data_IF_863919740554
#
_entry.id   IF_863919740554
#
_cell.length_a   1.000
_cell.length_b   1.000
_cell.length_c   1.000
_cell.angle_alpha   90.00
_cell.angle_beta   90.00
_cell.angle_gamma   90.00
#
_symmetry.space_group_name_H-M   'P 1'
#
loop_
_entity.id
_entity.type
_entity.pdbx_description
1 polymer ?
#
# COMPACT_ATOMS: atom_id res chain seq x y z
N UNK A 1 -1.22 10.70 -22.32
CA UNK A 1 -0.29 10.23 -21.52
C UNK A 1 1.72 10.96 -23.13
N UNK A 2 2.21 11.26 -23.15
CA UNK A 2 3.58 11.55 -24.27
C UNK A 2 4.84 10.39 -23.47
N UNK A 3 5.32 9.95 -24.45
CA UNK A 3 6.64 8.97 -24.35
C UNK A 3 8.12 9.58 -24.41
N UNK A 4 8.64 10.21 -23.45
CA UNK A 4 10.10 10.42 -23.90
C UNK A 4 11.01 8.89 -24.04
N UNK A 5 11.69 9.18 -25.28
CA UNK A 5 12.65 8.16 -26.04
C UNK A 5 13.90 8.58 -26.04
N UNK A 6 14.89 8.08 -25.50
CA UNK A 6 16.31 8.75 -25.10
C UNK A 6 17.74 8.07 -26.56
N UNK A 7 18.06 8.67 -27.34
CA UNK A 7 19.20 8.61 -28.20
C UNK A 7 19.87 10.11 -28.39
N UNK A 8 21.26 10.36 -28.56
CA UNK A 8 22.18 11.44 -28.49
C UNK A 8 21.80 12.76 -28.06
N UNK A 9 20.67 12.73 -27.05
CA UNK A 9 20.68 14.53 -26.06
C UNK A 9 20.16 15.28 -26.52
N UNK A 10 18.89 15.12 -27.43
CA UNK A 10 18.44 16.50 -27.58
C UNK A 10 16.79 15.72 -27.80
N UNK A 11 16.01 16.61 -26.76
CA UNK A 11 14.42 15.94 -26.85
C UNK A 11 13.57 16.46 -28.07
N UNK A 12 12.19 16.38 -28.71
CA UNK A 12 11.25 16.23 -29.12
C UNK A 12 9.93 15.85 -28.19
N UNK A 13 8.89 16.06 -29.21
CA UNK A 13 7.60 16.15 -28.60
C UNK A 13 6.71 15.33 -29.79
N UNK A 14 5.71 14.52 -29.27
CA UNK A 14 4.85 14.31 -30.36
C UNK A 14 3.50 13.68 -29.36
N UNK A 15 2.16 13.63 -30.04
CA UNK A 15 1.14 13.79 -29.17
C UNK A 15 0.35 12.24 -29.54
N UNK A 16 -1.09 12.17 -28.80
CA UNK A 16 -1.43 10.69 -28.85
C UNK A 16 -3.02 10.76 -29.94
N UNK A 17 -2.76 9.68 -30.50
CA UNK A 17 -4.18 8.74 -30.48
C UNK A 17 -4.28 7.38 -30.61
N UNK A 18 -3.70 6.01 -30.09
CA UNK A 18 -4.20 4.57 -30.22
C UNK A 18 -4.13 3.47 -29.27
N UNK A 19 -4.60 2.84 -29.47
CA UNK A 19 -4.80 1.26 -28.81
C UNK A 19 -3.97 0.69 -28.65
N UNK A 20 -2.42 0.41 -28.18
CA UNK A 20 -1.49 -0.45 -28.41
C UNK A 20 -1.36 -1.71 -28.53
N UNK A 21 -1.23 -2.80 -29.15
CA UNK A 21 -1.39 -4.01 -28.19
C UNK A 21 0.03 -4.82 -28.76
N UNK A 22 0.44 -6.16 -28.43
CA UNK A 22 1.89 -6.70 -28.70
C UNK A 22 1.16 -7.78 -29.87
N UNK A 23 2.51 -7.49 -30.70
CA UNK A 23 2.90 -7.87 -31.73
C UNK A 23 3.03 -9.25 -32.39
N UNK A 24 2.94 -10.09 -30.88
CA UNK A 24 3.72 -11.46 -30.49
C UNK A 24 1.81 -11.97 -29.90
N UNK A 25 1.58 -11.38 -28.86
CA UNK A 25 0.41 -12.19 -28.09
C UNK A 25 -0.87 -11.85 -28.53
N UNK A 26 -1.06 -10.70 -29.27
CA UNK A 26 -2.10 -9.77 -29.55
C UNK A 26 -2.52 -8.79 -28.29
N UNK A 27 -2.64 -9.50 -27.08
CA UNK A 27 -3.05 -8.49 -25.81
C UNK A 27 -2.87 -7.15 -26.09
N UNK A 28 -4.06 -6.36 -25.20
CA UNK A 28 -3.50 -4.91 -24.89
C UNK A 28 -1.64 -4.51 -24.32
N UNK A 29 -1.08 -3.69 -24.35
CA UNK A 29 -0.18 -2.84 -23.21
C UNK A 29 -0.99 -1.71 -23.07
N UNK A 30 -1.44 -2.25 -21.23
CA UNK A 30 -1.80 -1.60 -20.47
C UNK A 30 -1.45 -1.43 -19.35
N UNK A 31 -1.20 -0.87 -18.24
CA UNK A 31 -0.88 -0.62 -17.22
C UNK A 31 0.13 0.69 -16.53
N UNK A 32 0.53 1.07 -15.23
CA UNK A 32 1.04 2.02 -15.28
C UNK A 32 2.58 1.42 -15.20
N UNK A 33 3.63 2.27 -15.52
CA UNK A 33 4.70 2.24 -15.31
C UNK A 33 5.39 1.47 -16.56
N UNK A 34 6.76 1.36 -17.37
CA UNK A 34 7.49 0.66 -18.87
C UNK A 34 6.86 -0.29 -19.01
N UNK A 35 5.40 -0.96 -19.66
CA UNK A 35 4.88 -2.38 -19.81
C UNK A 35 5.41 -3.05 -21.42
N UNK A 36 5.93 -1.99 -21.92
CA UNK A 36 5.46 -2.67 -23.28
C UNK A 36 7.59 -2.03 -24.09
N UNK A 37 7.77 -2.62 -24.94
CA UNK A 37 9.11 -1.88 -25.92
C UNK A 37 8.56 -1.26 -27.04
N UNK A 38 8.94 -0.24 -27.48
CA UNK A 38 8.49 0.12 -28.96
C UNK A 38 10.31 0.24 -29.93
N UNK A 39 10.01 -0.50 -31.02
CA UNK A 39 11.14 -0.05 -32.03
C UNK A 39 11.05 1.10 -32.59
N UNK A 40 12.11 2.00 -32.40
CA UNK A 40 12.51 2.83 -32.81
C UNK A 40 12.29 3.38 -34.78
N UNK A 41 12.62 2.11 -34.92
CA UNK A 41 12.75 2.22 -36.73
C UNK A 41 11.32 1.06 -37.38
N UNK A 42 10.97 0.28 -37.43
CA UNK A 42 9.32 -0.31 -37.84
C UNK A 42 8.44 -0.08 -36.78
N UNK A 43 8.61 0.87 -35.25
CA UNK A 43 7.39 0.75 -34.35
C UNK A 43 6.36 -0.24 -34.21
N UNK A 44 7.50 -1.14 -34.07
CA UNK A 44 6.92 -2.73 -33.81
C UNK A 44 6.11 -2.63 -32.05
N UNK A 45 5.33 -2.46 -31.68
CA UNK A 45 5.50 -2.93 -30.03
C UNK A 45 4.74 -4.27 -29.52
N UNK A 46 5.63 -4.37 -28.32
CA UNK A 46 5.38 -5.90 -27.75
C UNK A 46 5.69 -5.78 -26.08
N UNK A 47 4.98 -6.47 -25.23
CA UNK A 47 5.22 -6.66 -23.63
C UNK A 47 6.79 -6.75 -23.97
N UNK A 48 6.83 -6.45 -22.32
CA UNK A 48 8.49 -7.25 -21.66
C UNK A 48 8.69 -8.21 -21.74
N UNK A 49 7.47 -8.91 -21.61
CA UNK A 49 7.70 -10.58 -21.61
C UNK A 49 7.98 -11.01 -22.61
N UNK A 50 7.48 -10.71 -23.94
CA UNK A 50 7.43 -11.28 -25.44
C UNK A 50 8.66 -10.62 -26.14
N UNK A 51 9.05 -9.61 -25.77
CA UNK A 51 10.35 -9.30 -26.46
C UNK A 51 11.46 -10.39 -26.77
N UNK A 52 11.85 -11.29 -26.15
CA UNK A 52 12.45 -12.30 -26.57
C UNK A 52 12.14 -13.40 -28.09
N UNK A 53 10.65 -13.24 -28.20
CA UNK A 53 9.90 -13.69 -29.31
C UNK A 53 10.09 -13.24 -30.72
N UNK A 54 10.59 -12.12 -30.95
CA UNK A 54 10.82 -11.36 -31.85
C UNK A 54 12.10 -11.93 -32.45
N UNK A 55 11.69 -12.85 -34.06
CA UNK A 55 12.52 -13.48 -34.34
C UNK A 55 12.21 -12.58 -35.94
N UNK A 56 12.43 -11.48 -36.09
CA UNK A 56 12.45 -11.00 -37.35
C UNK A 56 13.08 -9.25 -36.83
N UNK A 57 13.80 -9.37 -38.61
CA UNK A 57 14.54 -8.29 -38.85
C UNK A 57 13.78 -6.83 -38.90
N UNK A 58 14.60 -5.76 -38.76
CA UNK A 58 13.76 -4.54 -38.97
C UNK A 58 13.72 -3.89 -39.55
N UNK A 59 13.01 -3.98 -41.17
CA UNK A 59 12.72 -3.70 -42.00
C UNK A 59 12.80 -2.40 -42.16
N UNK A 60 13.17 -1.24 -42.85
CA UNK A 60 13.15 0.22 -42.63
C UNK A 60 11.83 0.78 -44.44
N UNK A 61 10.70 0.90 -43.75
CA UNK A 61 10.58 2.37 -44.64
C UNK A 61 9.45 3.20 -44.17
N UNK A 62 9.24 4.14 -44.72
CA UNK A 62 8.07 5.45 -44.36
C UNK A 62 7.28 5.86 -45.25
N UNK A 63 6.04 6.20 -45.05
CA UNK A 63 5.01 6.93 -45.35
C UNK A 63 4.44 6.30 -46.83
N UNK A 64 2.94 6.60 -47.05
CA UNK A 64 1.61 7.03 -46.66
C UNK A 64 0.65 6.59 -46.83
N UNK A 65 -0.55 6.60 -45.80
CA UNK A 65 -1.73 6.02 -46.13
C UNK A 65 -1.71 7.24 -47.26
N UNK A 66 -3.17 6.72 -47.89
CA UNK A 66 -4.63 7.40 -48.45
C UNK A 66 -6.20 6.16 -48.28
N UNK A 67 -7.00 6.78 -47.65
CA UNK A 67 -8.19 6.19 -48.27
C UNK A 67 -9.49 4.53 -47.88
N UNK A 68 -9.83 4.60 -47.48
CA UNK A 68 -11.15 3.64 -47.64
C UNK A 68 -12.55 3.99 -49.00
N UNK A 69 -13.11 2.81 -49.44
CA UNK A 69 -14.35 2.68 -49.67
C UNK A 69 -15.04 1.53 -48.70
N UNK A 70 -16.27 1.14 -49.03
CA UNK A 70 -17.06 0.68 -48.15
C UNK A 70 -17.74 -0.95 -48.72
N UNK A 71 -18.68 -1.47 -48.43
CA UNK A 71 -19.26 -2.83 -48.78
C UNK A 71 -19.52 -3.06 -50.08
N UNK A 72 -19.69 -3.85 -50.94
CA UNK A 72 -20.96 -5.17 -50.17
C UNK A 72 -21.03 -6.45 -50.77
N UNK A 73 -21.17 -7.53 -49.66
CA UNK A 73 -21.93 -8.59 -49.66
C UNK A 73 -21.66 -9.67 -50.44
N UNK A 74 -20.84 -11.08 -49.63
CA UNK A 74 -21.56 -12.38 -50.26
C UNK A 74 -20.64 -13.23 -51.36
N UNK A 75 -20.41 -14.04 -51.64
CA UNK A 75 -21.40 -15.51 -51.32
C UNK A 75 -20.91 -17.15 -50.82
N UNK A 76 -21.19 -18.04 -50.14
CA UNK A 76 -20.98 -19.16 -50.38
C UNK A 76 -19.89 -19.68 -50.53
N UNK A 77 -19.62 -21.52 -49.71
CA UNK A 77 -19.46 -22.80 -50.30
C UNK A 77 -18.42 -23.01 -51.00
N UNK A 78 -17.96 -24.03 -51.19
CA UNK A 78 -18.34 -25.64 -49.90
C UNK A 78 -17.21 -26.50 -49.94
N UNK A 79 -16.93 -27.76 -49.36
CA UNK A 79 -16.54 -28.78 -49.11
C UNK A 79 -15.34 -29.66 -49.15
N UNK A 80 -14.94 -30.69 -48.63
CA UNK A 80 -15.49 -31.82 -48.09
C UNK A 80 -15.09 -33.39 -47.35
N UNK A 81 -15.40 -33.67 -46.26
CA UNK A 81 -15.01 -35.48 -45.66
C UNK A 81 -13.20 -35.52 -45.42
N UNK A 82 -12.81 -36.59 -44.96
CA UNK A 82 -13.07 -37.36 -43.84
C UNK A 82 -11.76 -38.03 -43.08
N UNK A 83 -12.16 -38.85 -41.81
CA UNK A 83 -12.58 -40.58 -42.13
C UNK A 83 -12.47 -40.73 -40.26
N UNK A 84 -13.15 -41.37 -39.29
CA UNK A 84 -12.55 -42.48 -38.31
C UNK A 84 -13.21 -43.75 -38.49
N UNK A 85 -12.72 -44.76 -37.97
CA UNK A 85 -13.04 -45.18 -37.20
C UNK A 85 -11.97 -46.49 -36.23
N UNK A 86 -11.92 -46.31 -34.94
CA UNK A 86 -12.23 -47.31 -33.53
C UNK A 86 -11.73 -48.57 -33.31
N UNK A 87 -10.84 -48.85 -32.36
CA UNK A 87 -10.76 -49.85 -31.33
C UNK A 87 -10.68 -51.39 -31.81
N UNK A 88 -10.19 -52.25 -31.06
CA UNK A 88 -9.97 -52.26 -29.67
C UNK A 88 -9.40 -53.18 -28.39
N UNK A 89 -9.40 -53.06 -27.47
CA UNK A 89 -8.53 -53.94 -26.49
C UNK A 89 -7.44 -53.80 -26.33
N UNK A 90 -6.26 -54.36 -24.98
CA UNK A 90 -7.27 -55.40 -23.90
C UNK A 90 -6.38 -55.36 -22.85
N UNK A 91 -7.62 -55.20 -21.47
CA UNK A 91 -6.76 -55.94 -19.88
C UNK A 91 -5.94 -56.56 -19.10
N UNK A 92 -5.22 -55.86 -18.19
CA UNK A 92 -5.57 -56.49 -17.07
C UNK A 92 -5.44 -55.60 -15.28
N UNK A 93 -5.42 -56.28 -14.20
CA UNK A 93 -6.03 -55.42 -12.76
C UNK A 93 -4.88 -56.25 -11.62
N UNK A 94 -4.30 -55.55 -10.52
CA UNK A 94 -5.02 -56.51 -9.39
C UNK A 94 -4.75 -55.56 -8.23
N UNK A 95 -5.45 -55.70 -7.38
CA UNK A 95 -5.72 -54.84 -5.90
C UNK A 95 -4.69 -54.76 -4.66
N UNK A 96 -4.50 -54.18 -3.68
CA UNK A 96 -4.30 -55.07 -2.35
C UNK A 96 -5.13 -53.87 -1.59
N UNK A 97 -5.39 -54.03 -0.23
CA UNK A 97 -6.76 -53.90 1.00
C UNK A 97 -5.89 -53.56 2.12
N UNK A 98 -6.63 -52.55 3.38
CA UNK A 98 -6.43 -52.39 4.09
C UNK A 98 -7.34 -51.61 4.98
N UNK A 99 -8.15 -52.49 6.08
CA UNK A 99 -9.11 -51.77 6.50
C UNK A 99 -8.34 -51.57 8.23
N UNK A 100 -9.19 -50.47 8.63
CA UNK A 100 -9.34 -50.12 10.43
C UNK A 100 -9.80 -49.50 10.37
N UNK A 101 -11.63 -49.84 10.72
CA UNK A 101 -12.34 -49.33 11.99
C UNK A 101 -12.75 -48.37 12.52
N UNK A 102 -14.09 -48.07 13.13
CA UNK A 102 -14.43 -46.79 13.57
C UNK A 102 -14.27 -47.02 15.07
N UNK A 103 -14.75 -45.64 15.41
CA UNK A 103 -15.06 -45.30 16.48
C UNK A 103 -15.41 -44.32 16.88
N UNK A 104 -16.91 -43.98 17.73
CA UNK A 104 -18.22 -43.49 17.54
C UNK A 104 -18.71 -43.19 18.74
N UNK A 105 -19.39 -41.95 18.57
CA UNK A 105 -19.38 -41.04 19.80
C UNK A 105 -18.37 -40.47 20.64
N UNK A 106 -18.68 -38.88 21.14
CA UNK A 106 -19.88 -37.90 21.19
C UNK A 106 -19.73 -36.63 20.24
N UNK A 107 -21.13 -36.56 20.10
CA UNK A 107 -21.88 -35.53 19.47
C UNK A 107 -21.03 -34.55 20.94
N UNK A 108 -21.05 -32.89 20.79
CA UNK A 108 -21.20 -32.26 21.38
C UNK A 108 -21.15 -30.83 20.46
N UNK A 109 -22.70 -30.20 20.90
CA UNK A 109 -23.15 -29.20 19.61
C UNK A 109 -21.97 -28.12 19.02
N UNK A 110 -21.55 -27.72 18.03
CA UNK A 110 -20.81 -26.57 17.88
C UNK A 110 -21.48 -25.30 17.96
N UNK A 111 -21.37 -24.57 19.23
CA UNK A 111 -21.16 -23.09 18.92
C UNK A 111 -19.92 -22.69 17.88
N UNK A 112 -21.72 -22.66 16.80
CA UNK A 112 -20.81 -21.53 15.56
C UNK A 112 -20.06 -20.26 16.56
N UNK A 113 -19.36 -19.81 16.33
CA UNK A 113 -18.75 -18.68 16.04
C UNK A 113 -19.65 -17.72 15.46
N UNK A 114 -20.12 -16.54 16.26
CA UNK A 114 -21.06 -15.84 15.25
C UNK A 114 -20.13 -14.64 14.80
N UNK A 115 -19.49 -14.93 13.85
CA UNK A 115 -19.48 -13.91 13.33
C UNK A 115 -20.17 -12.61 12.99
N UNK A 116 -19.33 -11.57 13.39
CA UNK A 116 -20.21 -10.23 13.29
C UNK A 116 -20.25 -9.93 11.75
N UNK A 117 -21.27 -9.01 11.46
CA UNK A 117 -21.18 -8.41 10.45
C UNK A 117 -21.89 -7.35 10.06
N UNK A 118 -22.35 -6.88 9.29
CA UNK A 118 -22.52 -5.40 9.15
C UNK A 118 -23.57 -4.65 9.87
N UNK A 119 -24.80 -5.63 9.79
CA UNK A 119 -25.95 -5.40 10.85
C UNK A 119 -25.82 -5.27 12.36
N UNK A 120 -24.73 -5.52 12.87
CA UNK A 120 -24.18 -5.38 14.48
C UNK A 120 -23.40 -4.15 14.45
N UNK A 121 -23.40 -3.65 13.51
CA UNK A 121 -22.58 -2.03 13.69
C UNK A 121 -24.01 -1.14 13.29
N UNK A 122 -23.59 0.01 13.86
CA UNK A 122 -24.72 1.50 13.48
C UNK A 122 -23.66 2.23 12.82
N UNK A 123 -23.70 2.84 11.68
CA UNK A 123 -22.29 3.66 10.99
C UNK A 123 -22.76 5.41 11.15
N UNK A 124 -22.00 5.59 11.88
CA UNK A 124 -22.12 7.40 12.75
C UNK A 124 -21.77 8.20 11.72
N UNK A 125 -20.73 7.94 11.34
CA UNK A 125 -19.78 9.05 10.35
C UNK A 125 -18.61 8.33 9.12
N UNK A 126 -18.51 9.39 8.32
CA UNK A 126 -17.20 9.45 7.23
C UNK A 126 -16.48 9.60 7.85
N UNK A 127 -15.08 9.42 7.78
CA UNK A 127 -13.83 10.02 8.68
C UNK A 127 -12.80 10.30 8.05
N UNK A 128 -12.83 9.19 6.50
CA UNK A 128 -11.61 9.25 5.88
C UNK A 128 -12.09 8.75 4.18
N UNK A 129 -10.87 8.85 3.23
CA UNK A 129 -10.82 8.37 2.03
C UNK A 129 -9.44 7.99 1.70
N UNK A 130 -9.30 6.57 1.27
CA UNK A 130 -7.43 6.49 0.60
C UNK A 130 -8.10 5.76 -0.45
N UNK A 131 -7.36 5.63 -1.39
CA UNK A 131 -7.51 5.13 -3.11
C UNK A 131 -8.77 4.15 -3.30
N UNK A 132 -8.55 3.27 -2.28
CA UNK A 132 -9.32 1.75 -2.51
C UNK A 132 -10.69 1.74 -1.43
N UNK A 133 -10.54 2.80 -0.28
CA UNK A 133 -11.03 2.31 0.46
C UNK A 133 -11.85 3.58 1.06
N UNK A 134 -13.19 3.65 1.87
CA UNK A 134 -13.76 4.53 2.79
C UNK A 134 -13.59 4.18 4.18
N UNK A 135 -13.77 5.05 4.84
CA UNK A 135 -13.50 4.89 6.34
C UNK A 135 -15.00 5.65 6.89
N UNK A 136 -15.34 4.31 7.94
CA UNK A 136 -16.49 5.44 8.88
C UNK A 136 -15.99 5.07 10.10
N UNK A 137 -16.83 6.13 10.82
CA UNK A 137 -16.95 5.98 12.81
C UNK A 137 -17.98 5.14 12.49
N UNK A 138 -17.74 4.01 13.37
CA UNK A 138 -19.01 3.12 13.61
C UNK A 138 -19.30 2.76 15.45
N UNK A 139 -20.24 1.97 15.67
CA UNK A 139 -20.55 1.35 17.04
C UNK A 139 -20.76 0.19 17.33
N UNK A 140 -20.05 -0.71 17.77
CA UNK A 140 -20.87 -2.15 18.13
C UNK A 140 -21.82 -2.02 19.03
N UNK A 141 -23.43 -2.98 18.38
CA UNK A 141 -24.47 -2.47 19.18
C UNK A 141 -23.97 -3.38 20.28
N UNK A 142 -23.37 -4.54 20.45
CA UNK A 142 -23.61 -5.31 21.08
C UNK A 142 -23.01 -4.36 22.67
N UNK A 143 -22.08 -3.82 22.78
CA UNK A 143 -21.04 -3.23 23.60
C UNK A 143 -20.59 -1.39 23.42
N UNK A 144 -21.49 -0.86 22.94
CA UNK A 144 -22.08 0.51 22.12
C UNK A 144 -20.03 1.04 22.15
N UNK A 145 -19.42 0.14 21.83
CA UNK A 145 -18.05 0.49 21.84
C UNK A 145 -17.62 1.36 20.39
N UNK A 146 -16.73 2.06 20.15
CA UNK A 146 -16.83 2.66 19.08
C UNK A 146 -15.25 2.58 18.02
N UNK A 147 -15.78 2.20 16.45
CA UNK A 147 -14.39 1.65 16.10
C UNK A 147 -14.24 2.52 14.72
N UNK A 148 -13.42 2.32 13.81
CA UNK A 148 -13.05 2.95 12.60
C UNK A 148 -13.81 1.14 12.23
N UNK A 149 -14.11 1.75 10.80
CA UNK A 149 -14.24 0.87 9.56
C UNK A 149 -13.56 1.35 8.38
N UNK A 150 -12.58 0.40 8.06
CA UNK A 150 -12.24 0.56 6.60
C UNK A 150 -13.02 -0.39 6.23
N UNK A 151 -13.38 0.25 4.82
CA UNK A 151 -14.45 -0.32 3.69
C UNK A 151 -13.93 -0.19 2.44
N UNK A 152 -13.56 -1.84 2.22
CA UNK A 152 -13.21 -2.23 0.50
C UNK A 152 -14.15 -2.40 -0.36
N UNK A 153 -13.92 -2.15 -1.57
CA UNK A 153 -15.07 -2.82 -2.71
C UNK A 153 -14.65 -4.14 -3.12
N UNK A 154 -15.34 -5.04 -3.10
CA UNK A 154 -14.77 -6.13 -3.87
C UNK A 154 -14.40 -6.28 -5.20
N UNK A 155 -14.91 -5.02 -6.06
CA UNK A 155 -14.82 -5.05 -7.35
C UNK A 155 -13.21 -4.18 -7.79
N UNK A 156 -12.56 -3.77 -6.35
CA UNK A 156 -10.88 -2.84 -6.82
C UNK A 156 -10.19 -4.45 -6.89
N UNK A 157 -10.47 -5.61 -6.38
CA UNK A 157 -10.00 -6.65 -5.85
C UNK A 157 -9.81 -7.88 -7.18
N UNK A 158 -9.10 -7.76 -8.38
CA UNK A 158 -9.59 -8.52 -9.40
C UNK A 158 -8.23 -9.55 -10.11
N UNK A 159 -7.16 -8.76 -9.21
CA UNK A 159 -6.06 -9.98 -10.21
C UNK A 159 -5.47 -10.96 -8.73
N UNK A 160 -4.65 -11.63 -8.78
CA UNK A 160 -4.24 -12.55 -7.62
C UNK A 160 -3.19 -11.73 -6.72
N UNK A 161 -2.46 -10.26 -7.38
CA UNK A 161 -1.66 -9.38 -6.37
C UNK A 161 -2.22 -8.27 -6.14
N UNK A 162 -4.20 -8.34 -6.07
CA UNK A 162 -5.01 -7.85 -5.27
C UNK A 162 -4.86 -8.35 -4.52
N UNK A 163 -5.58 -9.75 -4.51
CA UNK A 163 -5.88 -10.93 -3.45
C UNK A 163 -4.88 -10.79 -2.18
N UNK A 164 -3.57 -11.31 -2.45
CA UNK A 164 -2.41 -11.50 -1.84
C UNK A 164 -2.21 -9.96 -0.89
N UNK A 165 -2.51 -8.69 -1.46
CA UNK A 165 -2.54 -7.01 -1.07
C UNK A 165 -3.85 -7.58 -0.37
N UNK A 166 -4.69 -7.81 -0.12
CA UNK A 166 -6.07 -8.26 0.99
C UNK A 166 -5.44 -9.23 2.31
N UNK A 167 -5.08 -10.27 1.67
CA UNK A 167 -4.32 -11.47 2.75
C UNK A 167 -3.22 -10.52 3.36
N UNK A 168 -2.37 -10.08 2.96
CA UNK A 168 -1.19 -9.37 3.61
C UNK A 168 -1.83 -8.14 4.64
N UNK A 169 -2.51 -7.27 4.20
CA UNK A 169 -3.01 -6.35 5.28
C UNK A 169 -3.63 -6.74 6.27
N UNK A 170 -4.95 -8.05 6.26
CA UNK A 170 -5.31 -8.69 7.13
C UNK A 170 -4.16 -9.63 8.00
N UNK A 171 -3.02 -9.83 7.91
CA UNK A 171 -2.04 -10.69 8.40
C UNK A 171 -1.01 -9.53 9.19
N UNK A 172 -0.87 -8.74 8.66
CA UNK A 172 0.03 -7.39 8.81
C UNK A 172 -1.01 -6.65 10.06
N UNK A 173 -2.20 -6.17 10.51
CA UNK A 173 -3.22 -5.97 11.22
C UNK A 173 -3.09 -6.82 12.65
N UNK A 174 -3.09 -8.14 12.42
CA UNK A 174 -3.03 -9.10 13.33
C UNK A 174 -1.75 -9.18 14.11
N UNK A 175 -0.81 -9.06 13.28
CA UNK A 175 0.52 -8.85 14.16
C UNK A 175 0.75 -7.47 14.81
N UNK A 176 0.15 -6.57 14.32
CA UNK A 176 0.15 -5.37 14.49
C UNK A 176 -0.64 -5.14 15.98
N UNK A 177 -1.30 -5.91 16.30
CA UNK A 177 -2.74 -5.48 17.53
C UNK A 177 -1.77 -5.59 18.95
N UNK A 178 -1.07 -5.95 19.18
CA UNK A 178 -0.50 -5.71 20.50
C UNK A 178 0.55 -4.76 20.50
N UNK A 179 0.95 -3.81 19.70
CA UNK A 179 1.97 -2.44 19.66
C UNK A 179 1.40 -1.24 20.15
N UNK A 180 1.95 -0.57 21.08
CA UNK A 180 1.38 0.51 21.74
C UNK A 180 1.18 1.69 20.61
N UNK A 181 2.00 1.87 19.69
CA UNK A 181 2.29 2.91 18.36
C UNK A 181 1.79 2.53 16.90
N UNK A 182 1.00 1.20 16.97
CA UNK A 182 0.11 0.37 15.55
C UNK A 182 -1.44 0.40 15.87
N UNK A 183 -2.06 0.53 14.66
CA UNK A 183 -3.41 0.53 14.70
C UNK A 183 -3.87 -1.03 14.64
N UNK A 184 -4.45 -1.25 16.41
CA UNK A 184 -5.20 -2.34 16.32
C UNK A 184 -6.25 -3.04 16.08
N UNK A 185 -6.47 -3.81 15.09
CA UNK A 185 -7.45 -5.39 14.41
C UNK A 185 -8.63 -5.34 15.62
N UNK A 186 -9.70 -4.63 15.57
CA UNK A 186 -10.83 -6.32 16.37
C UNK A 186 -11.18 -6.96 15.37
N UNK A 187 -12.02 -6.90 14.31
CA UNK A 187 -12.46 -8.02 13.48
C UNK A 187 -12.44 -7.44 11.97
N UNK A 188 -12.39 -8.71 10.97
CA UNK A 188 -12.69 -8.96 9.41
C UNK A 188 -13.97 -8.78 9.63
N UNK A 189 -14.89 -8.63 8.57
CA UNK A 189 -15.99 -9.32 7.87
C UNK A 189 -16.42 -9.27 6.35
N UNK A 190 -17.41 -9.50 5.50
CA UNK A 190 -17.14 -9.13 4.24
C UNK A 190 -18.99 -9.34 4.25
N UNK A 191 -19.30 -9.07 2.77
CA UNK A 191 -20.80 -8.64 2.14
C UNK A 191 -20.61 -9.50 0.36
N UNK A 192 -21.46 -9.72 -0.36
CA UNK A 192 -21.00 -10.04 -1.53
C UNK A 192 -20.32 -9.16 -2.22
N UNK A 193 -20.36 -7.63 -1.34
CA UNK A 193 -19.56 -6.64 -2.79
C UNK A 193 -18.64 -6.22 -2.07
N UNK A 194 -18.20 -6.14 -0.73
CA UNK A 194 -17.10 -5.94 -0.25
C UNK A 194 -16.62 -6.35 1.09
N UNK A 195 -15.11 -6.21 1.73
CA UNK A 195 -14.80 -6.34 2.46
C UNK A 195 -14.53 -5.21 3.60
N UNK A 196 -14.53 -5.58 5.06
CA UNK A 196 -14.56 -4.83 6.37
C UNK A 196 -14.01 -5.26 7.56
N UNK A 197 -12.70 -3.72 7.58
CA UNK A 197 -11.81 -4.10 8.84
C UNK A 197 -12.74 -3.65 9.88
N UNK A 198 -13.23 -3.80 10.82
CA UNK A 198 -13.05 -3.01 11.74
C UNK A 198 -11.18 -2.95 13.07
N UNK A 199 -11.46 -1.69 13.18
CA UNK A 199 -10.34 -1.22 13.52
C UNK A 199 -10.43 -0.19 14.73
N UNK A 200 -9.29 -0.40 15.85
CA UNK A 200 -9.13 0.74 16.65
C UNK A 200 -9.36 2.46 16.32
N UNK A 201 -10.30 3.09 17.03
CA UNK A 201 -10.51 4.58 16.84
C UNK A 201 -9.66 5.54 16.81
N UNK A 202 -8.77 5.88 16.19
CA UNK A 202 -7.55 7.18 16.85
C UNK A 202 -8.28 8.49 16.74
N UNK A 203 -8.25 9.72 17.22
CA UNK A 203 -9.18 10.82 17.19
C UNK A 203 -8.60 12.07 17.48
N UNK A 204 -7.30 11.99 17.63
CA UNK A 204 -6.51 13.16 18.06
C UNK A 204 -6.13 13.71 16.33
N UNK A 205 -6.53 13.19 15.01
CA UNK A 205 -6.09 13.46 13.55
C UNK A 205 -4.67 12.85 13.64
N UNK A 206 -4.21 13.88 12.08
CA UNK A 206 -2.58 12.83 11.53
C UNK A 206 -1.96 13.82 11.47
N UNK A 207 -0.52 13.70 11.28
CA UNK A 207 0.79 14.70 11.62
C UNK A 207 0.17 15.73 10.41
N UNK A 208 -0.27 15.15 9.16
CA UNK A 208 -0.75 16.54 8.44
C UNK A 208 -1.47 17.61 8.73
N UNK A 209 -2.58 17.11 9.16
CA UNK A 209 -3.09 17.67 10.08
C UNK A 209 -2.73 18.90 11.20
N UNK A 210 -1.89 18.63 11.60
CA UNK A 210 -1.02 18.83 12.75
C UNK A 210 -0.17 19.92 12.11
N UNK A 211 0.27 19.26 10.92
CA UNK A 211 1.47 19.90 10.27
C UNK A 211 0.78 21.13 9.32
N UNK A 212 -0.15 21.06 8.69
CA UNK A 212 -0.90 22.37 8.46
C UNK A 212 -1.41 23.21 9.48
N UNK A 213 -1.54 23.16 10.56
CA UNK A 213 -1.88 23.89 11.68
C UNK A 213 -0.57 24.69 12.43
N UNK A 214 -0.02 23.96 12.88
CA UNK A 214 1.91 24.64 13.15
C UNK A 214 2.80 24.91 12.55
N UNK A 215 2.05 24.89 11.03
CA UNK A 215 3.79 24.88 10.05
C UNK A 215 5.06 24.16 10.15
N UNK A 216 5.39 24.23 11.44
CA UNK A 216 6.76 23.37 11.84
C UNK A 216 6.95 23.14 13.06
N UNK A 217 7.23 22.13 13.81
CA UNK A 217 7.37 21.59 15.07
C UNK A 217 9.50 22.14 15.86
N UNK A 218 9.11 22.46 16.37
CA UNK A 218 10.25 22.20 17.48
C UNK A 218 11.20 20.81 17.27
N UNK A 219 12.51 20.93 17.41
CA UNK A 219 13.10 19.57 17.03
C UNK A 219 12.69 18.73 18.58
N UNK A 220 12.10 19.02 19.41
CA UNK A 220 11.80 18.03 20.58
C UNK A 220 10.27 17.17 20.46
N UNK A 221 9.43 18.12 19.72
CA UNK A 221 8.42 17.55 19.08
C UNK A 221 8.42 16.06 18.28
N UNK A 222 9.24 16.88 17.13
CA UNK A 222 9.78 15.78 15.95
C UNK A 222 10.53 14.99 16.51
N UNK A 223 11.18 15.00 17.38
CA UNK A 223 12.20 13.79 17.86
C UNK A 223 11.35 12.68 18.67
N UNK A 224 10.02 13.30 19.80
CA UNK A 224 9.38 12.77 20.10
C UNK A 224 8.47 11.77 19.25
N UNK A 225 8.20 12.37 18.22
CA UNK A 225 7.14 11.73 17.26
C UNK A 225 7.93 10.45 16.59
N UNK A 226 9.14 10.77 16.12
CA UNK A 226 10.28 10.32 15.16
C UNK A 226 10.66 9.43 16.42
N UNK A 227 11.04 9.36 17.56
CA UNK A 227 10.95 8.32 18.16
C UNK A 227 10.10 7.04 18.11
N UNK A 228 8.70 6.96 18.32
CA UNK A 228 7.71 6.30 18.84
C UNK A 228 7.42 5.37 17.11
N UNK A 229 7.77 6.38 16.60
CA UNK A 229 7.91 5.92 15.16
C UNK A 229 8.79 5.30 14.47
N UNK A 230 10.04 5.37 14.82
CA UNK A 230 11.11 3.94 14.82
C UNK A 230 10.64 2.73 15.83
N UNK A 231 10.53 2.74 17.21
CA UNK A 231 9.75 1.84 17.59
C UNK A 231 8.59 1.05 17.15
N UNK A 232 7.72 1.54 16.38
CA UNK A 232 6.61 1.22 15.18
C UNK A 232 6.88 0.68 14.09
N UNK A 233 8.14 0.95 13.84
CA UNK A 233 9.20 0.60 12.23
C UNK A 233 9.81 -0.92 12.58
N UNK A 234 10.72 -0.65 13.85
CA UNK A 234 11.48 -1.62 14.41
C UNK A 234 10.55 -2.75 14.56
N UNK A 235 9.47 -2.91 15.32
CA UNK A 235 8.16 -3.80 15.97
C UNK A 235 8.00 -4.82 14.47
N UNK A 236 7.57 -3.96 13.10
CA UNK A 236 7.25 -4.56 12.39
C UNK A 236 8.39 -5.25 11.08
N UNK A 237 9.95 -4.42 11.52
CA UNK A 237 11.13 -4.97 10.84
C UNK A 237 10.85 -6.45 10.90
N UNK A 238 11.51 -6.51 12.71
CA UNK A 238 11.68 -7.51 13.47
C UNK A 238 10.31 -8.64 13.35
N UNK A 239 9.39 -8.59 12.96
CA UNK A 239 8.39 -9.61 12.22
C UNK A 239 8.43 -10.14 10.44
N UNK A 240 9.54 -8.96 9.92
CA UNK A 240 9.83 -9.52 8.56
C UNK A 240 8.71 -8.93 7.73
N UNK A 241 8.13 -7.30 8.27
CA UNK A 241 7.12 -6.79 7.66
C UNK A 241 7.81 -5.40 7.24
N UNK A 242 8.12 -4.80 5.94
CA UNK A 242 7.98 -3.34 5.19
C UNK A 242 7.22 -2.86 5.34
N UNK A 243 7.07 -1.92 5.62
CA UNK A 243 5.53 -1.02 5.87
C UNK A 243 5.55 -0.17 4.27
N UNK A 244 6.42 0.45 3.65
CA UNK A 244 6.56 0.92 2.64
C UNK A 244 5.82 2.43 2.28
N UNK A 245 4.83 2.53 3.20
CA UNK A 245 4.12 3.84 3.19
C UNK A 245 4.33 5.03 4.05
N UNK A 246 4.92 5.29 4.78
CA UNK A 246 5.28 6.41 5.71
C UNK A 246 5.38 7.13 5.41
N UNK A 247 4.31 8.02 5.75
CA UNK A 247 3.73 9.60 5.07
C UNK A 247 2.78 10.54 6.08
N UNK A 248 3.18 11.62 6.52
CA UNK A 248 2.59 12.55 7.60
C UNK A 248 0.97 12.14 7.51
N UNK A 249 -0.11 11.68 6.83
CA UNK A 249 -1.21 11.50 6.56
C UNK A 249 -1.55 10.32 7.43
N UNK A 250 -0.56 8.81 7.73
CA UNK A 250 -0.54 7.71 8.14
C UNK A 250 -0.29 7.74 9.14
N UNK A 251 0.32 8.60 9.66
CA UNK A 251 0.61 8.74 11.16
C UNK A 251 -0.50 9.50 11.80
N UNK A 252 -1.10 9.20 12.70
CA UNK A 252 -2.26 8.97 13.47
C UNK A 252 -1.56 10.06 14.77
N UNK A 253 -2.66 10.60 15.71
CA UNK A 253 -2.35 11.00 16.81
C UNK A 253 -3.64 10.63 17.64
N UNK A 254 -3.40 9.76 18.90
CA UNK A 254 -4.25 9.22 19.91
C UNK A 254 -4.91 10.70 20.45
N UNK A 255 -5.32 10.29 21.37
CA UNK A 255 -6.43 11.72 22.40
C UNK A 255 -5.33 12.08 23.49
N UNK A 256 -4.18 11.53 23.74
CA UNK A 256 -3.25 11.74 24.72
C UNK A 256 -1.94 12.71 24.04
N UNK A 257 -1.88 12.11 22.42
CA UNK A 257 -0.76 12.72 22.27
C UNK A 257 0.41 11.68 21.09
N UNK A 258 0.24 10.38 21.57
CA UNK A 258 0.88 9.94 21.03
C UNK A 258 0.64 9.36 19.75
N UNK A 259 1.87 8.56 18.77
CA UNK A 259 1.45 8.48 17.55
C UNK A 259 0.84 6.94 16.99
N UNK A 260 -0.23 6.23 16.18
CA UNK A 260 -0.05 5.01 15.75
C UNK A 260 -0.38 5.24 14.45
N UNK A 261 0.94 4.22 13.75
CA UNK A 261 0.79 4.35 12.78
C UNK A 261 0.05 3.57 12.04
N UNK A 262 -1.13 3.70 10.46
CA UNK A 262 -2.25 3.33 9.96
C UNK A 262 -1.99 2.78 8.57
N UNK A 263 -2.90 2.18 8.18
CA UNK A 263 -2.82 1.54 6.48
C UNK A 263 -2.15 0.79 6.21
N UNK A 264 -2.08 -0.38 6.49
CA UNK A 264 -1.34 -1.52 6.39
C UNK A 264 -1.03 -2.29 4.57
N UNK A 265 -2.25 -1.99 4.19
CA UNK A 265 -2.29 -2.55 2.66
C UNK A 265 -0.87 -2.25 1.79
N UNK A 266 -0.18 -1.20 1.86
CA UNK A 266 1.05 -1.15 1.57
C UNK A 266 2.24 -1.88 1.84
N UNK A 267 1.92 -2.47 2.80
CA UNK A 267 3.53 -3.40 3.58
C UNK A 267 3.79 -4.41 2.59
N UNK A 268 5.06 -5.14 2.95
CA UNK A 268 5.27 -6.38 2.70
C UNK A 268 6.13 -7.19 3.56
N UNK A 269 5.20 -8.37 3.56
CA UNK A 269 5.41 -9.46 4.90
C UNK A 269 6.10 -10.68 4.43
N UNK A 270 6.46 -11.18 5.53
CA UNK A 270 7.54 -12.81 4.96
C UNK A 270 9.01 -12.75 4.71
N UNK A 271 9.48 -11.19 5.20
CA UNK A 271 11.29 -11.26 4.88
C UNK A 271 11.87 -11.87 5.76
N UNK A 272 12.85 -12.80 5.36
CA UNK A 272 13.67 -13.10 6.63
C UNK A 272 14.83 -11.79 6.99
N UNK A 273 15.76 -11.91 7.41
CA UNK A 273 16.86 -10.74 7.87
C UNK A 273 17.58 -11.28 6.85
N UNK A 274 17.80 -10.15 5.75
CA UNK A 274 18.58 -10.12 4.28
C UNK A 274 18.26 -10.38 3.25
N UNK A 275 16.57 -10.98 3.56
CA UNK A 275 15.58 -10.92 1.80
C UNK A 275 15.39 -9.83 1.62
N UNK A 276 14.97 -9.48 0.62
CA UNK A 276 14.46 -8.37 -0.04
C UNK A 276 13.41 -8.65 -1.21
N UNK A 277 12.95 -7.75 -2.04
CA UNK A 277 11.65 -7.43 -2.65
C UNK A 277 12.13 -6.25 -3.52
N UNK A 278 11.08 -6.45 -4.34
CA UNK A 278 11.08 -5.23 -5.65
C UNK A 278 9.73 -4.37 -6.44
N UNK A 279 8.79 -4.59 -6.00
CA UNK A 279 7.73 -4.07 -6.12
C UNK A 279 8.13 -2.37 -6.22
N UNK A 280 7.63 -1.68 -7.32
CA UNK A 280 7.41 -0.32 -7.35
C UNK A 280 6.72 0.09 -6.63
N UNK A 281 6.13 0.91 -5.49
CA UNK A 281 5.07 1.53 -4.61
C UNK A 281 5.33 2.28 -3.61
N UNK A 282 4.73 2.89 -3.00
CA UNK A 282 4.69 4.14 -1.89
C UNK A 282 4.21 5.80 -2.47
N UNK A 283 3.75 6.62 -1.22
CA UNK A 283 3.60 7.71 -1.70
C UNK A 283 5.02 8.34 -2.63
N UNK A 284 4.80 9.23 -3.46
CA UNK A 284 5.94 9.88 -4.71
C UNK A 284 7.42 10.63 -3.68
N UNK A 285 6.15 11.96 -3.00
CA UNK A 285 7.96 12.59 -1.78
C UNK A 285 8.21 11.20 -1.06
N UNK A 286 7.78 10.19 -0.66
CA UNK A 286 8.58 9.78 0.78
C UNK A 286 9.05 7.94 -0.16
N UNK A 287 9.19 8.01 -1.38
CA UNK A 287 9.69 6.65 -2.36
C UNK A 287 11.50 7.41 -2.13
N UNK A 288 11.94 5.93 -1.79
CA UNK A 288 13.36 5.85 -1.52
C UNK A 288 13.95 5.62 -2.93
N UNK A 289 15.53 6.41 -3.04
CA UNK A 289 16.61 6.16 -4.27
C UNK A 289 16.53 4.89 -4.66
N UNK A 290 16.58 3.77 -3.82
CA UNK A 290 17.29 2.42 -4.67
C UNK A 290 15.70 1.34 -5.10
N UNK A 291 14.65 2.19 -4.61
CA UNK A 291 13.11 1.80 -5.35
C UNK A 291 13.14 2.68 -6.70
N UNK A 292 13.49 4.08 -7.06
CA UNK A 292 13.23 4.79 -7.94
C UNK A 292 14.47 4.31 -8.77
N UNK A 293 15.51 3.81 -8.47
CA UNK A 293 16.67 2.83 -9.68
C UNK A 293 15.95 1.62 -9.92
N UNK A 294 14.86 0.78 -9.44
CA UNK A 294 14.61 -0.18 -9.28
C UNK A 294 15.62 -1.64 -9.22
N UNK A 295 16.17 -1.35 -8.08
CA UNK A 295 17.24 -1.99 -7.35
C UNK A 295 16.17 -2.86 -5.92
N UNK A 296 16.29 -4.29 -6.04
CA UNK A 296 16.27 -4.71 -4.79
C UNK A 296 16.26 -4.17 -3.73
N UNK A 297 15.12 -3.79 -2.77
CA UNK A 297 15.11 -3.32 -1.44
C UNK A 297 14.76 -3.95 -0.24
N UNK A 298 14.71 -3.89 0.87
CA UNK A 298 14.66 -4.35 2.08
C UNK A 298 13.85 -3.15 3.13
N UNK A 299 14.12 -3.70 4.47
CA UNK A 299 13.84 -2.04 5.52
C UNK A 299 14.21 -1.11 5.26
N UNK A 300 15.14 -0.78 4.33
CA UNK A 300 15.86 -0.01 4.35
C UNK A 300 15.01 1.40 3.78
N UNK A 301 13.67 0.96 3.03
CA UNK A 301 13.21 2.45 2.36
C UNK A 301 12.20 2.88 3.45
N UNK A 302 11.65 2.32 4.79
CA UNK A 302 10.82 3.23 5.61
C UNK A 302 12.25 4.20 6.46
N UNK A 303 13.29 3.70 6.60
CA UNK A 303 14.01 4.19 7.34
C UNK A 303 14.85 5.76 6.28
N UNK A 304 14.29 5.42 4.94
CA UNK A 304 14.09 7.22 4.27
C UNK A 304 13.41 7.29 4.45
N UNK A 305 12.20 7.27 4.50
CA UNK A 305 11.00 7.96 4.87
C UNK A 305 10.76 8.44 5.92
N UNK A 306 10.95 7.95 7.23
CA UNK A 306 11.24 8.62 8.26
C UNK A 306 11.90 9.94 8.05
N UNK A 307 13.49 9.41 7.55
CA UNK A 307 14.09 11.07 7.17
C UNK A 307 13.62 11.92 6.18
N UNK A 308 12.79 11.81 5.50
CA UNK A 308 11.65 12.50 5.05
C UNK A 308 10.57 13.42 5.93
N UNK A 309 10.18 12.53 6.17
CA UNK A 309 8.81 12.85 7.74
C UNK A 309 9.61 13.87 8.80
N UNK A 310 10.32 13.42 9.16
CA UNK A 310 11.35 14.48 10.12
C UNK A 310 12.06 15.61 9.60
N UNK A 311 12.55 15.70 8.31
CA UNK A 311 12.88 16.33 7.16
C UNK A 311 11.55 17.28 7.36
N UNK A 312 9.95 17.24 6.88
CA UNK A 312 9.34 17.94 6.78
C UNK A 312 8.55 18.49 8.35
N UNK A 313 8.99 17.72 9.44
CA UNK A 313 8.48 18.10 10.73
C UNK A 313 9.27 19.10 11.24
N UNK A 314 10.56 19.51 11.22
CA UNK A 314 11.44 20.18 10.85
C UNK A 314 12.07 21.39 10.84
N UNK A 315 11.66 21.46 9.11
CA UNK A 315 11.33 22.62 8.02
C UNK A 315 10.38 23.29 7.72
N UNK A 316 9.38 22.45 7.68
CA UNK A 316 7.67 22.79 7.34
C UNK A 316 7.54 22.88 6.03
N UNK A 317 8.08 21.70 5.43
CA UNK A 317 7.90 21.73 4.24
C UNK A 317 8.71 20.36 4.02
N UNK A 318 8.41 19.54 2.76
CA UNK A 318 9.59 18.39 1.86
C UNK A 318 10.82 18.89 1.76
N UNK A 319 11.97 18.18 1.93
CA UNK A 319 12.96 17.98 1.33
C UNK A 319 13.32 18.06 0.06
N UNK A 320 12.40 18.10 -1.15
CA UNK A 320 12.20 18.21 -2.35
C UNK A 320 11.54 19.08 -3.53
N UNK A 321 10.68 20.05 -2.31
CA UNK A 321 10.11 21.22 -2.64
C UNK A 321 10.34 22.42 -3.51
N UNK A 322 11.65 22.50 -4.46
CA UNK A 322 11.68 22.55 -5.77
C UNK A 322 10.38 22.64 -6.99
N UNK A 323 9.81 21.44 -6.73
CA UNK A 323 8.78 21.13 -7.49
C UNK A 323 7.51 21.93 -7.36
N UNK A 324 6.99 22.15 -7.86
CA UNK A 324 5.85 23.66 -7.68
C UNK A 324 6.28 24.72 -7.75
N UNK A 325 7.63 25.57 -7.40
CA UNK A 325 7.84 26.58 -6.91
C UNK A 325 8.19 27.31 -8.33
N UNK A 326 7.93 26.69 -9.81
CA UNK A 326 8.38 27.53 -10.70
C UNK A 326 7.32 27.35 -12.00
N UNK A 327 7.49 28.86 -12.87
CA UNK A 327 6.51 28.98 -13.75
C UNK A 327 6.84 27.86 -15.16
N UNK A 328 7.77 27.09 -14.96
CA UNK A 328 8.05 25.65 -16.01
C UNK A 328 7.07 24.90 -15.45
N UNK A 329 6.04 24.18 -16.14
CA UNK A 329 5.50 23.04 -16.27
C UNK A 329 6.30 22.04 -15.92
N UNK A 330 6.70 21.32 -16.67
CA UNK A 330 7.65 20.29 -16.99
C UNK A 330 8.73 20.32 -15.12
N UNK A 331 8.82 21.18 -14.39
CA UNK A 331 8.97 20.90 -13.45
C UNK A 331 8.18 20.71 -11.73
N UNK A 332 7.05 20.54 -12.67
CA UNK A 332 5.75 19.98 -11.82
C UNK A 332 5.19 18.76 -12.21
N UNK A 333 6.27 17.98 -12.70
CA UNK A 333 6.05 16.41 -12.74
C UNK A 333 6.83 15.30 -11.29
N UNK A 334 6.02 14.52 -11.67
CA UNK A 334 6.19 13.25 -10.98
C UNK A 334 7.70 12.93 -11.19
N UNK A 335 8.28 12.72 -12.41
CA UNK A 335 9.54 12.50 -13.03
C UNK A 335 10.21 13.46 -12.93
N UNK A 336 10.23 14.66 -12.68
CA UNK A 336 10.96 15.51 -12.32
C UNK A 336 11.40 15.62 -10.44
N UNK A 337 10.25 15.14 -9.88
CA UNK A 337 10.09 14.68 -8.63
C UNK A 337 11.34 13.67 -8.51
N UNK A 338 10.73 12.72 -8.81
CA UNK A 338 12.26 11.02 -9.19
C UNK A 338 13.22 11.60 -9.66
N UNK A 339 14.00 12.89 -10.57
CA UNK A 339 15.17 12.68 -10.57
C UNK A 339 15.83 13.60 -9.63
N UNK A 340 14.81 14.50 -8.96
CA UNK A 340 15.24 15.35 -7.69
C UNK A 340 15.33 13.93 -6.53
N UNK A 341 14.96 13.57 -5.83
CA UNK A 341 14.78 12.14 -4.92
C UNK A 341 16.32 11.91 -5.55
N UNK A 342 16.48 11.37 -6.59
CA UNK A 342 17.52 10.80 -7.25
C UNK A 342 18.98 11.22 -7.36
N UNK A 343 19.03 13.12 -7.85
CA UNK A 343 20.00 13.57 -8.13
C UNK A 343 20.70 14.57 -7.05
N UNK A 344 19.42 15.17 -6.87
CA UNK A 344 19.81 16.50 -5.78
C UNK A 344 20.72 16.21 -4.60
N UNK A 345 21.19 17.05 -4.09
CA UNK A 345 21.88 16.95 -2.63
C UNK A 345 20.55 17.85 -1.55
N UNK A 346 20.09 17.24 -0.27
CA UNK A 346 19.54 17.46 0.17
C UNK A 346 19.92 18.84 1.54
N UNK A 347 19.46 20.04 1.10
CA UNK A 347 20.12 21.15 1.62
C UNK A 347 19.06 21.44 2.95
N UNK A 348 19.56 21.13 4.41
CA UNK A 348 19.66 21.28 5.44
C UNK A 348 19.30 22.37 5.73
N UNK A 349 18.03 23.48 6.84
CA UNK A 349 18.17 24.47 6.81
C UNK A 349 18.92 24.97 7.92
N UNK A 350 19.71 25.88 7.90
CA UNK A 350 20.80 26.55 8.67
C UNK A 350 20.27 27.05 10.11
N UNK A 351 18.75 27.31 10.67
CA UNK A 351 18.02 27.03 11.94
C UNK A 351 17.53 25.58 12.77
N UNK A 352 18.08 24.40 11.83
CA UNK A 352 18.27 23.23 12.72
C UNK A 352 19.77 23.16 13.26
N UNK A 353 19.62 22.29 14.48
CA UNK A 353 20.56 22.11 15.18
C UNK A 353 21.56 21.33 14.48
N UNK A 354 23.09 21.13 15.21
CA UNK A 354 24.18 20.48 14.71
C UNK A 354 23.57 18.56 14.19
N UNK A 355 22.61 18.15 16.03
CA UNK A 355 22.16 17.32 15.88
C UNK A 355 20.98 16.75 15.03
N UNK A 356 19.77 17.81 14.24
CA UNK A 356 18.87 17.41 13.69
C UNK A 356 19.78 17.29 12.25
N UNK A 357 20.54 17.88 11.94
CA UNK A 357 21.26 18.23 10.61
C UNK A 357 21.99 17.16 10.73
N UNK A 358 22.22 16.47 11.81
CA UNK A 358 23.51 14.97 11.44
C UNK A 358 21.94 14.19 10.76
N UNK A 359 21.31 13.97 12.36
CA UNK A 359 20.09 12.41 11.79
C UNK A 359 19.34 12.74 10.66
N UNK A 360 19.35 13.79 10.12
CA UNK A 360 18.75 13.91 8.44
C UNK A 360 19.08 13.25 7.77
N UNK A 361 20.53 13.67 7.74
CA UNK A 361 21.37 13.46 6.56
C UNK A 361 21.84 11.78 6.59
N UNK A 362 22.11 11.61 8.19
CA UNK A 362 21.77 9.73 7.79
C UNK A 362 20.95 9.09 7.49
N UNK A 363 19.41 9.45 7.92
CA UNK A 363 18.41 8.95 7.42
C UNK A 363 18.39 9.10 5.57
N UNK A 364 18.60 10.33 5.22
CA UNK A 364 18.42 10.33 3.86
C UNK A 364 19.96 10.64 2.79
N UNK A 365 20.69 9.31 3.53
CA UNK A 365 21.48 8.64 2.67
C UNK A 365 21.35 8.14 1.16
N UNK A 366 21.68 8.64 0.49
CA UNK A 366 20.87 7.91 -0.91
C UNK A 366 21.54 6.12 -1.30
N UNK A 367 22.41 6.07 -0.45
CA UNK A 367 23.32 4.65 -0.51
C UNK A 367 22.24 4.04 0.95
N UNK A 368 21.43 2.95 0.57
CA UNK A 368 20.63 2.25 1.68
C UNK A 368 21.56 1.50 2.73
N UNK A 369 23.26 1.01 2.59
CA UNK A 369 23.77 0.58 3.26
C UNK A 369 24.57 1.50 4.16
N UNK A 370 24.99 2.54 3.41
CA UNK A 370 25.63 3.89 4.50
C UNK A 370 24.16 4.43 5.14
N UNK A 371 23.07 4.37 5.19
CA UNK A 371 21.88 5.05 5.81
C UNK A 371 21.61 4.37 7.24
N UNK A 372 21.22 5.62 8.39
CA UNK A 372 20.94 4.99 9.77
C UNK A 372 19.82 4.42 9.91
N UNK A 373 20.02 3.13 10.57
CA UNK A 373 18.80 2.01 10.44
C UNK A 373 18.96 1.25 9.77
N UNK A 374 19.76 0.98 8.73
CA UNK A 374 19.80 0.26 7.55
C UNK A 374 21.10 -0.80 8.04
N UNK A 375 22.15 -0.49 9.25
CA UNK A 375 23.47 -1.35 9.41
C UNK A 375 22.93 -3.06 9.84
N UNK A 376 23.18 -4.35 9.08
CA UNK A 376 22.59 -5.34 9.55
C UNK A 376 22.51 -6.34 10.69
N UNK A 377 23.41 -5.69 11.46
CA UNK A 377 23.74 -5.90 12.94
C UNK A 377 23.53 -5.16 14.23
N UNK A 378 23.25 -3.80 13.56
CA UNK A 378 23.01 -2.91 14.48
C UNK A 378 22.15 -1.43 13.98
N UNK A 379 21.37 -1.37 12.81
CA UNK A 379 20.80 -0.42 12.71
C UNK A 379 19.98 -0.07 13.48
N UNK A 380 18.87 -0.18 13.94
CA UNK A 380 18.32 -0.16 14.89
C UNK A 380 18.91 0.26 16.76
N UNK A 381 20.22 -0.04 16.75
CA UNK A 381 20.85 0.58 17.86
C UNK A 381 21.70 2.20 17.78
N UNK A 382 22.12 1.88 16.31
CA UNK A 382 22.53 3.11 15.86
C UNK A 382 21.72 4.13 15.43
N UNK A 383 20.24 4.50 15.19
CA UNK A 383 19.24 4.96 15.79
C UNK A 383 19.23 5.59 17.39
N UNK A 384 19.22 4.37 18.08
CA UNK A 384 19.20 4.87 19.45
C UNK A 384 20.43 5.56 20.47
N UNK A 385 21.31 5.46 19.77
CA UNK A 385 22.59 5.96 20.09
C UNK A 385 22.66 7.09 19.70
N UNK A 386 21.81 7.67 18.21
CA UNK A 386 22.00 8.80 17.10
C UNK A 386 22.15 10.01 18.52
N UNK A 387 23.12 11.14 18.26
CA UNK A 387 22.94 12.37 19.51
C UNK A 387 21.70 13.17 19.53
N UNK A 388 21.43 13.26 18.34
CA UNK A 388 19.63 13.89 18.21
C UNK A 388 18.56 13.07 19.35
N UNK A 389 18.53 11.81 19.23
CA UNK A 389 18.00 10.68 20.25
C UNK A 389 18.49 10.21 21.62
N UNK A 390 19.31 11.27 21.97
CA UNK A 390 20.28 11.48 23.59
C UNK A 390 19.47 11.15 24.71
N UNK A 391 18.66 12.32 24.77
CA UNK A 391 17.31 12.96 25.07
C UNK A 391 16.13 11.41 25.50
N UNK A 392 16.27 10.57 24.88
CA UNK A 392 14.89 9.51 24.91
C UNK A 392 15.56 8.34 25.60
N UNK A 393 14.40 8.10 26.65
CA UNK A 393 14.43 6.82 27.38
C UNK A 393 13.47 5.76 26.52
N UNK A 394 13.49 4.85 25.71
CA UNK A 394 13.49 4.26 24.83
C UNK A 394 12.04 3.16 25.61
N UNK A 395 12.60 2.72 26.69
CA UNK A 395 11.94 1.62 27.54
C UNK A 395 10.60 2.56 28.19
N UNK A 396 11.08 3.82 28.47
CA UNK A 396 9.73 4.44 28.73
C UNK A 396 8.85 4.94 27.55
N UNK A 397 9.75 5.15 26.46
CA UNK A 397 8.52 5.80 25.35
C UNK A 397 7.92 4.29 24.61
N UNK A 398 8.35 3.25 24.69
CA UNK A 398 8.03 2.21 24.36
C UNK A 398 6.46 2.01 25.65
N UNK A 399 6.80 1.91 26.57
CA UNK A 399 5.48 1.86 27.92
C UNK A 399 4.68 3.34 28.01
N UNK A 400 4.84 4.66 26.40
CA UNK A 400 3.81 5.34 27.16
C UNK A 400 4.14 6.25 28.21
N UNK A 401 5.41 5.97 29.28
CA UNK A 401 5.33 6.77 29.98
C UNK A 401 5.80 8.05 29.94
N UNK A 402 6.56 8.43 28.70
CA UNK A 402 7.02 9.35 28.37
C UNK A 402 5.71 10.61 27.94
N UNK A 403 5.29 11.77 28.84
CA UNK A 403 4.16 12.78 27.99
C UNK A 403 4.20 13.22 27.09
N UNK A 404 3.69 13.15 25.66
CA UNK A 404 3.31 13.74 24.71
C UNK A 404 3.73 15.45 24.72
N UNK A 405 4.33 15.80 23.52
CA UNK A 405 4.63 17.04 23.52
C UNK A 405 3.36 18.07 23.35
N UNK A 406 2.56 17.24 22.73
CA UNK A 406 1.23 18.17 22.49
C UNK A 406 -0.19 16.92 22.33
N UNK A 407 -1.53 17.79 23.33
CA UNK A 407 -2.17 17.04 23.59
C UNK A 407 -3.37 17.21 22.81
N UNK A 408 -4.22 16.29 21.79
CA UNK A 408 -5.01 17.08 20.62
C UNK A 408 -5.79 17.15 21.46
N UNK A 409 -6.85 18.26 21.10
CA UNK A 409 -7.92 19.20 21.62
C UNK A 409 -9.36 17.59 20.92
N UNK A 410 -9.60 17.27 21.61
CA UNK A 410 -11.08 16.25 21.91
C UNK A 410 -12.42 17.14 22.11
N UNK A 411 -13.08 16.88 21.22
CA UNK A 411 -14.48 18.17 21.44
C UNK A 411 -15.68 17.25 21.00
N UNK A 412 -16.98 17.47 21.35
CA UNK A 412 -18.25 16.62 20.94
C UNK A 412 -17.94 15.29 21.23
N UNK A 413 -19.32 14.51 20.93
CA UNK A 413 -18.84 12.98 21.63
C UNK A 413 -17.82 11.73 21.16
N UNK A 414 -17.21 12.17 19.88
CA UNK A 414 -16.43 11.45 19.45
C UNK A 414 -14.89 12.08 19.07
N UNK A 415 -14.60 13.78 18.78
CA UNK A 415 -13.51 14.30 18.62
C UNK A 415 -13.58 14.37 16.99
N UNK A 416 -14.58 14.89 16.48
CA UNK A 416 -15.07 15.44 14.80
C UNK A 416 -14.04 15.97 14.70
N UNK A 417 -13.63 17.10 14.91
CA UNK A 417 -12.87 18.53 14.50
C UNK A 417 -11.66 17.90 14.42
N UNK A 418 -11.07 17.18 14.49
CA UNK A 418 -9.96 16.70 14.18
C UNK A 418 -9.86 15.83 12.58
N UNK A 419 -10.86 16.07 12.03
CA UNK A 419 -10.85 15.01 10.93
C UNK A 419 -11.40 16.11 9.89
N UNK A 420 -11.01 15.73 8.38
CA UNK A 420 -11.28 16.81 7.17
C UNK A 420 -12.87 17.18 7.22
N UNK A 421 -13.51 18.10 7.30
CA UNK A 421 -14.77 18.49 7.10
C UNK A 421 -15.40 17.38 5.82
N UNK A 422 -14.17 17.62 5.07
CA UNK A 422 -14.73 17.17 3.43
C UNK A 422 -15.09 15.62 3.64
N UNK A 423 -14.70 15.08 4.52
CA UNK A 423 -15.58 13.38 4.84
C UNK A 423 -16.52 13.31 6.01
N UNK A 424 -16.62 14.44 6.83
CA UNK A 424 -17.37 14.47 8.01
C UNK A 424 -18.59 14.97 7.58
N UNK A 425 -19.30 15.68 6.44
CA UNK A 425 -19.94 16.09 5.44
C UNK A 425 -20.55 15.30 4.64
N UNK A 426 -19.84 13.88 4.32
CA UNK A 426 -20.61 13.21 3.52
C UNK A 426 -21.27 12.77 3.94
N UNK A 427 -22.69 11.92 3.33
CA UNK A 427 -23.78 10.67 3.68
C UNK A 427 -23.03 10.06 4.12
N UNK A 428 -23.98 9.74 5.33
CA UNK A 428 -23.63 8.40 6.35
C UNK A 428 -24.28 7.15 5.71
N UNK A 429 -23.42 6.63 4.52
CA UNK A 429 -24.06 5.30 3.57
C UNK A 429 -22.67 4.74 3.07
N UNK A 430 -22.83 3.66 2.61
CA UNK A 430 -22.01 2.75 1.98
C UNK A 430 -22.67 3.16 0.60
N UNK A 431 -22.03 3.48 -0.84
CA UNK A 431 -22.39 3.47 -2.09
C UNK A 431 -23.28 2.59 -2.91
N UNK A 432 -24.42 2.81 -2.20
CA UNK A 432 -25.13 1.62 -3.29
C UNK A 432 -24.10 0.66 -4.63
N UNK A 433 -24.96 -0.65 -4.97
CA UNK A 433 -24.23 -1.54 -5.54
C UNK A 433 -24.54 -1.60 -6.52
N UNK A 434 -23.67 -2.47 -8.05
CA UNK A 434 -24.20 -2.47 -9.27
C UNK A 434 -24.32 -3.77 -9.40
N UNK A 435 -25.49 -4.64 -8.95
CA UNK A 435 -25.84 -5.65 -9.39
C UNK A 435 -25.08 -6.81 -10.04
N UNK A 436 -24.99 -6.31 -11.79
CA UNK A 436 -24.20 -6.32 -12.99
C UNK A 436 -22.53 -6.78 -12.60
N UNK A 437 -22.08 -5.87 -12.07
CA UNK A 437 -20.81 -6.17 -11.35
C UNK A 437 -20.63 -7.04 -10.00
N UNK A 438 -21.22 -6.92 -9.37
CA UNK A 438 -21.55 -7.92 -8.00
C UNK A 438 -21.27 -9.39 -8.40
N UNK A 439 -22.23 -9.67 -9.54
CA UNK A 439 -22.51 -11.06 -9.85
C UNK A 439 -21.33 -11.63 -10.67
N UNK A 440 -19.99 -10.56 -11.25
CA UNK A 440 -18.94 -11.17 -11.46
C UNK A 440 -17.67 -11.42 -10.68
N UNK A 441 -18.09 -11.14 -9.06
CA UNK A 441 -16.78 -10.89 -8.44
C UNK A 441 -17.21 -12.87 -7.63
N UNK A 442 -15.99 -13.56 -8.20
CA UNK A 442 -15.45 -14.78 -7.70
C UNK A 442 -16.09 -14.63 -5.77
N UNK A 443 -16.38 -15.43 -5.35
CA UNK A 443 -15.89 -15.15 -3.75
C UNK A 443 -15.68 -15.93 -3.01
N UNK A 444 -15.15 -17.12 -3.82
CA UNK A 444 -13.86 -18.00 -3.20
C UNK A 444 -13.08 -17.49 -2.82
N UNK A 445 -12.55 -16.77 -3.58
CA UNK A 445 -11.13 -15.99 -3.31
C UNK A 445 -11.44 -15.06 -1.87
N UNK A 446 -12.29 -14.68 -1.10
CA UNK A 446 -12.71 -14.36 0.03
C UNK A 446 -13.08 -14.92 1.27
N UNK A 447 -13.09 -16.26 0.89
CA UNK A 447 -13.45 -17.44 1.93
C UNK A 447 -12.24 -17.31 3.38
N UNK A 448 -12.75 -17.07 4.39
CA UNK A 448 -11.88 -16.80 5.76
C UNK A 448 -11.32 -15.92 5.48
N UNK A 449 -11.96 -14.24 5.49
CA UNK A 449 -11.72 -13.37 5.28
C UNK A 449 -12.11 -13.02 6.43
N UNK A 450 -13.05 -13.60 7.67
CA UNK A 450 -14.03 -13.55 8.51
C UNK A 450 -12.66 -13.53 9.72
N UNK A 451 -12.44 -12.50 10.51
CA UNK A 451 -12.08 -13.04 11.85
C UNK A 451 -12.24 -11.72 12.92
N UNK A 452 -12.25 -12.24 14.37
CA UNK A 452 -12.55 -11.68 15.60
C UNK A 452 -11.09 -11.94 16.29
N UNK A 453 -10.70 -10.66 16.79
CA UNK A 453 -9.55 -10.80 17.72
C UNK A 453 -9.44 -11.21 18.98
N UNK A 454 -9.08 -12.19 19.38
CA UNK A 454 -9.56 -12.89 20.63
C UNK A 454 -9.07 -12.18 22.14
N UNK A 455 -7.96 -11.02 21.71
CA UNK A 455 -7.41 -10.59 22.46
C UNK A 455 -8.83 -9.46 22.95
N UNK A 456 -9.00 -8.51 22.30
CA UNK A 456 -9.60 -7.72 22.11
C UNK A 456 -11.34 -8.24 23.15
N UNK A 457 -11.66 -9.45 22.20
CA UNK A 457 -13.04 -9.72 22.85
C UNK A 457 -12.88 -10.59 24.54
N UNK A 458 -11.62 -10.64 24.61
CA UNK A 458 -11.23 -11.16 26.03
C UNK A 458 -11.70 -9.97 27.14
N UNK A 459 -11.46 -8.41 26.73
CA UNK A 459 -11.26 -7.22 26.76
C UNK A 459 -12.42 -6.81 27.33
N UNK A 460 -13.55 -7.72 26.24
CA UNK A 460 -14.74 -6.89 26.56
C UNK A 460 -15.67 -7.99 26.99
N UNK A 461 -15.73 -9.31 27.23
CA UNK A 461 -16.47 -9.94 28.32
C UNK A 461 -16.39 -9.76 29.38
N UNK A 462 -15.13 -9.53 29.84
CA UNK A 462 -14.65 -8.57 31.63
C UNK A 462 -15.80 -7.31 32.14
N UNK A 463 -16.09 -6.92 31.46
CA UNK A 463 -16.75 -5.33 32.10
C UNK A 463 -18.43 -5.63 32.36
#
# INVERSE_FOLDING_TARGET
MCFLVYQSGLACLVQEKTRAHCAICTDRIWGLGRQGYKCINCKLLVHKKCHKLVNSDCRHTLQPEPIMPMDPSSVHSDNVESVIPYNPSSHESLDHVGEEKEAMSIRESGKASSSLGLQDFDLLRVIGRGSYAKVLLVRLKKTERIYAMKVVKKELVNDDEDIDWVQTEKHVFEQASNHPFLVGLHSCFQTESRLFFVIEYVNGGDLMFHMQRQRKLPEEHARFYSAEISLALNYLHERGIIYRDLKLDNVLLDSEGHIKLTDYGMCKEGLRPGDTTSTFCGTPNYIAPEILRGEDYGFSVDWWALGVLMFEMMAGRSPFDIVGSSDNPDQNTEDYLFQVILEKQIRIPRSLSVKAAGVLKSFLNKDPKERLGCHPQTGFADIQGHPFFRNVDWDLMEQKQVVPPFKPNISGEFGLDNFDSQFTNEPVQLTPDDDDIVKKIDQSEFEGFEYINPLLMSAEECV
#
